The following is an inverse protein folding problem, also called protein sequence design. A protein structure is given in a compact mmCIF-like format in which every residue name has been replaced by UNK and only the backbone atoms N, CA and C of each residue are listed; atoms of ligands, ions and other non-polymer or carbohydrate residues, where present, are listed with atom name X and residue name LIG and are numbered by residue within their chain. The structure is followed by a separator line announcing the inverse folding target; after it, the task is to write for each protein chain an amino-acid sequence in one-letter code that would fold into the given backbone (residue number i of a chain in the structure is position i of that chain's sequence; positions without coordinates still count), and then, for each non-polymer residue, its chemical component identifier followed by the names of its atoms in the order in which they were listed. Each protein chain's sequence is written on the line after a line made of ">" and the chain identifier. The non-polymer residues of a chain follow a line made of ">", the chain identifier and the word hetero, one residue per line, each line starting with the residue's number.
data_IF_425516889804
#
_entry.id   IF_425516889804
#
_cell.length_a   1.000
_cell.length_b   1.000
_cell.length_c   1.000
_cell.angle_alpha   90.00
_cell.angle_beta   90.00
_cell.angle_gamma   90.00
#
_symmetry.space_group_name_H-M   'P 1'
#
loop_
_entity.id
_entity.type
_entity.pdbx_description
1 polymer ?
#
# COMPACT_ATOMS: atom_id res chain seq x y z
N UNK A 1 12.68 -8.51 8.19
CA UNK A 1 12.67 -9.19 6.68
C UNK A 1 11.94 -10.16 6.16
N UNK A 2 11.37 -10.00 4.76
CA UNK A 2 11.49 -11.20 4.26
C UNK A 2 12.20 -11.78 3.01
N UNK A 3 12.71 -13.12 2.84
CA UNK A 3 13.44 -13.61 1.39
C UNK A 3 13.22 -14.52 1.09
N UNK A 4 12.97 -14.79 -0.30
CA UNK A 4 12.32 -15.75 -1.26
C UNK A 4 13.71 -16.43 -1.93
N UNK A 5 13.87 -17.15 -1.76
CA UNK A 5 15.77 -17.49 -2.22
C UNK A 5 15.38 -19.18 -3.54
N UNK A 6 15.03 -18.24 -4.79
CA UNK A 6 14.78 -19.44 -5.65
C UNK A 6 13.58 -20.31 -5.42
N UNK A 7 12.63 -19.58 -4.92
CA UNK A 7 10.74 -20.08 -4.88
C UNK A 7 10.26 -20.44 -5.47
N UNK A 8 9.74 -21.87 -5.87
CA UNK A 8 8.60 -22.60 -6.94
C UNK A 8 7.62 -23.04 -6.71
N UNK A 9 6.63 -22.83 -6.88
CA UNK A 9 5.10 -23.50 -6.42
C UNK A 9 4.40 -24.22 -7.36
N UNK A 10 4.20 -25.37 -7.97
CA UNK A 10 3.60 -26.58 -8.64
C UNK A 10 2.45 -27.04 -8.24
N UNK A 11 1.32 -26.97 -9.05
CA UNK A 11 -0.23 -27.85 -8.81
C UNK A 11 0.40 -28.50 -10.39
N UNK A 12 -0.07 -29.73 -9.91
CA UNK A 12 -0.12 -30.81 -10.97
C UNK A 12 1.39 -30.63 -11.85
N UNK A 13 0.70 -30.13 -13.50
CA UNK A 13 1.75 -30.16 -14.19
C UNK A 13 1.85 -28.37 -14.23
N UNK A 14 0.91 -27.35 -13.82
CA UNK A 14 0.95 -26.12 -14.00
C UNK A 14 1.90 -25.49 -12.66
N UNK A 15 3.03 -24.89 -13.40
CA UNK A 15 4.24 -23.72 -12.80
C UNK A 15 3.06 -22.51 -12.33
N UNK A 16 2.78 -22.39 -11.30
CA UNK A 16 2.47 -20.91 -10.48
C UNK A 16 3.33 -19.73 -10.22
N UNK A 17 4.25 -20.55 -9.66
CA UNK A 17 5.88 -19.51 -9.03
C UNK A 17 7.08 -20.51 -9.48
N UNK A 18 8.03 -19.62 -10.51
CA UNK A 18 8.83 -20.42 -10.80
C UNK A 18 10.27 -19.48 -10.63
N UNK A 19 10.72 -19.94 -9.54
CA UNK A 19 12.43 -19.45 -9.02
C UNK A 19 12.39 -18.43 -8.97
N UNK A 20 11.20 -17.95 -8.06
CA UNK A 20 11.31 -15.99 -7.47
C UNK A 20 12.46 -16.02 -6.38
N UNK A 21 13.36 -15.11 -6.88
CA UNK A 21 14.09 -14.58 -5.51
C UNK A 21 13.35 -12.94 -5.15
N UNK A 22 13.34 -12.77 -4.42
CA UNK A 22 12.57 -11.36 -3.77
C UNK A 22 13.42 -11.51 -2.14
N UNK A 23 13.78 -9.73 -1.83
CA UNK A 23 13.95 -9.55 -0.59
C UNK A 23 13.14 -8.29 -0.23
N UNK A 24 12.55 -8.35 0.98
CA UNK A 24 11.62 -6.94 1.28
C UNK A 24 12.23 -7.10 2.58
N UNK A 25 12.67 -5.34 2.92
CA UNK A 25 13.69 -4.82 3.86
C UNK A 25 12.17 -4.76 5.11
N UNK A 26 12.72 -4.69 6.27
CA UNK A 26 11.83 -4.37 7.61
C UNK A 26 11.59 -3.11 7.31
N UNK A 27 10.08 -2.80 7.17
CA UNK A 27 9.36 -1.55 6.83
C UNK A 27 9.30 -0.99 5.87
N UNK A 28 9.57 -1.69 4.91
CA UNK A 28 8.95 -1.99 3.37
C UNK A 28 7.66 -1.63 2.91
N UNK A 29 6.94 -1.31 1.88
CA UNK A 29 6.19 -1.74 1.73
C UNK A 29 6.61 -1.89 0.29
N UNK A 30 6.01 -3.44 0.08
CA UNK A 30 6.51 -4.04 -1.27
C UNK A 30 5.30 -4.61 -2.10
N UNK A 31 4.97 -4.43 -2.89
CA UNK A 31 3.70 -4.09 -4.07
C UNK A 31 4.24 -5.18 -4.73
N UNK A 32 3.57 -6.34 -5.01
CA UNK A 32 3.38 -7.36 -5.97
C UNK A 32 2.56 -6.93 -7.04
N UNK A 33 2.80 -6.81 -8.39
CA UNK A 33 2.20 -6.18 -9.29
C UNK A 33 1.93 -7.20 -10.91
N UNK A 34 1.21 -7.29 -11.59
CA UNK A 34 1.17 -8.10 -12.72
C UNK A 34 -0.12 -8.46 -13.26
N UNK A 35 -0.41 -9.35 -14.02
CA UNK A 35 -1.65 -10.07 -14.88
C UNK A 35 -2.16 -10.74 -13.87
N UNK A 36 -3.74 -11.01 -14.29
CA UNK A 36 -4.07 -12.36 -13.67
C UNK A 36 -3.43 -13.40 -13.56
N UNK A 37 -3.63 -14.11 -12.44
CA UNK A 37 -2.87 -15.46 -12.54
C UNK A 37 -1.90 -15.66 -12.50
N UNK A 38 -1.00 -14.80 -12.78
CA UNK A 38 0.71 -14.95 -12.61
C UNK A 38 1.73 -15.23 -11.77
N UNK A 39 0.57 -15.69 -10.32
CA UNK A 39 1.33 -15.96 -8.84
C UNK A 39 1.62 -15.15 -7.92
N UNK A 40 1.23 -14.05 -7.89
CA UNK A 40 0.95 -13.06 -6.74
C UNK A 40 0.60 -13.31 -5.77
N UNK A 41 -0.88 -13.99 -5.64
CA UNK A 41 -2.18 -14.16 -4.32
C UNK A 41 -0.94 -16.10 -3.72
N UNK A 42 -0.41 -16.39 -5.01
CA UNK A 42 -0.19 -17.69 -4.74
C UNK A 42 1.65 -17.51 -3.48
N UNK A 43 2.39 -16.26 -3.65
CA UNK A 43 3.72 -16.01 -3.18
C UNK A 43 2.95 -15.37 -1.79
N UNK A 44 2.10 -14.74 -2.35
CA UNK A 44 1.51 -13.85 -0.70
C UNK A 44 1.67 -15.47 0.25
N UNK A 45 0.61 -16.30 0.06
CA UNK A 45 -0.02 -17.42 0.57
C UNK A 45 1.65 -18.38 1.20
N UNK A 46 2.03 -18.17 0.21
CA UNK A 46 3.50 -19.26 0.40
C UNK A 46 4.40 -18.56 1.24
N UNK A 47 4.30 -16.84 1.65
CA UNK A 47 4.88 -16.60 2.71
C UNK A 47 4.23 -16.49 3.94
N UNK A 48 3.12 -16.71 3.95
CA UNK A 48 2.35 -17.16 5.45
C UNK A 48 1.71 -18.25 5.51
N UNK A 49 2.91 -19.28 4.72
CA UNK A 49 2.82 -21.11 4.96
C UNK A 49 1.37 -21.60 5.34
N UNK A 50 0.47 -20.36 4.06
CA UNK A 50 -0.71 -20.79 3.81
C UNK A 50 -0.60 -22.19 2.35
N UNK A 51 0.15 -22.22 1.44
CA UNK A 51 1.01 -23.06 0.92
C UNK A 51 2.02 -23.38 0.97
N UNK A 52 2.48 -24.42 1.01
CA UNK A 52 3.89 -24.79 0.53
C UNK A 52 4.33 -24.96 -0.80
N UNK A 53 5.67 -23.92 -0.79
CA UNK A 53 6.37 -23.96 -1.56
C UNK A 53 6.90 -25.73 -2.14
N UNK A 54 6.95 -25.83 -3.63
CA UNK A 54 7.67 -26.76 -4.05
C UNK A 54 9.28 -27.15 -4.20
N UNK A 55 10.10 -25.88 -4.29
CA UNK A 55 11.33 -26.03 -3.93
C UNK A 55 11.86 -24.54 -3.79
N UNK A 56 13.25 -24.19 -3.42
CA UNK A 56 13.57 -22.99 -2.92
C UNK A 56 13.29 -22.77 -1.27
N UNK A 57 13.25 -21.77 -0.91
CA UNK A 57 13.84 -21.29 0.60
C UNK A 57 13.00 -19.87 0.87
N UNK A 58 12.31 -19.48 2.07
CA UNK A 58 11.51 -18.45 2.71
C UNK A 58 11.69 -18.39 3.96
N UNK A 59 12.39 -17.30 4.04
CA UNK A 59 13.23 -16.90 5.21
C UNK A 59 12.30 -15.23 5.45
N UNK A 60 11.99 -15.69 6.79
CA UNK A 60 10.75 -14.43 7.66
C UNK A 60 12.61 -14.30 9.02
N UNK A 61 13.10 -13.30 8.87
CA UNK A 61 14.08 -12.18 10.09
C UNK A 61 15.02 -13.52 9.87
N UNK A 62 15.47 -13.89 8.79
CA UNK A 62 16.77 -14.87 8.93
C UNK A 62 16.26 -16.64 9.17
N UNK A 63 14.92 -16.66 9.65
CA UNK A 63 14.93 -18.11 9.75
C UNK A 63 13.85 -18.69 9.30
N UNK A 64 14.12 -19.95 9.07
CA UNK A 64 12.94 -20.82 7.87
C UNK A 64 11.69 -20.95 8.16
N UNK A 65 10.83 -20.65 7.53
CA UNK A 65 9.27 -20.24 7.65
C UNK A 65 8.87 -21.90 7.57
N UNK A 66 9.94 -22.71 6.94
CA UNK A 66 9.44 -24.59 7.17
C UNK A 66 9.54 -24.97 8.65
N UNK A 67 10.84 -24.50 9.16
CA UNK A 67 11.35 -25.05 10.81
C UNK A 67 10.50 -24.47 12.19
N UNK A 68 9.65 -23.35 11.84
CA UNK A 68 8.68 -22.88 12.62
C UNK A 68 7.62 -23.59 12.73
N UNK A 69 7.13 -22.94 14.39
CA UNK A 69 5.49 -23.53 14.27
C UNK A 69 4.53 -22.63 13.25
N UNK A 70 4.10 -23.01 12.47
CA UNK A 70 3.00 -22.06 11.63
C UNK A 70 1.85 -21.56 12.27
N UNK A 71 1.25 -21.79 13.16
CA UNK A 71 0.58 -20.94 14.09
C UNK A 71 1.50 -19.28 15.07
N UNK A 72 2.65 -19.83 15.36
CA UNK A 72 2.91 -18.89 15.74
C UNK A 72 4.29 -18.05 14.71
N UNK A 73 4.43 -18.22 13.53
CA UNK A 73 4.43 -17.64 12.35
C UNK A 73 2.92 -16.75 12.04
N UNK A 74 2.12 -16.91 11.55
CA UNK A 74 1.10 -16.93 11.61
C UNK A 74 0.14 -15.39 12.66
N UNK A 75 0.68 -15.63 13.66
CA UNK A 75 0.35 -15.16 14.91
C UNK A 75 1.16 -13.32 15.03
N UNK A 76 2.55 -13.57 13.89
CA UNK A 76 3.51 -12.56 13.97
C UNK A 76 3.08 -11.46 12.51
N UNK A 77 1.75 -12.35 11.89
CA UNK A 77 1.48 -11.74 10.66
C UNK A 77 0.23 -11.95 10.53
N UNK A 78 -0.20 -9.94 10.36
CA UNK A 78 -1.29 -9.78 10.21
C UNK A 78 -1.91 -10.32 8.44
N UNK A 79 -2.86 -10.75 8.17
CA UNK A 79 -2.91 -11.07 6.83
C UNK A 79 -4.62 -10.43 6.58
N UNK A 80 -4.64 -9.94 5.53
CA UNK A 80 -6.23 -9.18 5.16
C UNK A 80 -6.20 -9.82 3.74
N UNK A 81 -7.29 -10.52 3.81
CA UNK A 81 -7.55 -11.84 2.54
C UNK A 81 -8.30 -10.92 1.57
N UNK A 82 -8.74 -11.42 0.43
CA UNK A 82 -9.14 -10.55 -0.99
C UNK A 82 -10.58 -10.95 -0.61
N UNK A 83 -11.77 -9.75 -0.30
CA UNK A 83 -12.65 -9.50 0.04
C UNK A 83 -12.99 -9.02 1.87
N UNK A 84 -13.69 -8.91 2.31
CA UNK A 84 -13.38 -8.41 3.68
C UNK A 84 -12.82 -9.61 4.82
N UNK A 85 -13.72 -10.45 4.29
CA UNK A 85 -13.39 -12.32 5.08
C UNK A 85 -13.96 -12.28 6.60
N UNK A 86 -14.87 -11.09 6.72
CA UNK A 86 -15.14 -11.19 8.14
C UNK A 86 -16.24 -12.15 8.49
N UNK A 87 -16.34 -12.60 9.80
CA UNK A 87 -17.03 -13.41 10.08
C UNK A 87 -18.44 -12.83 10.49
N UNK A 88 -19.59 -13.31 10.03
CA UNK A 88 -20.91 -12.37 9.46
C UNK A 88 -21.52 -12.31 10.72
N UNK A 89 -21.54 -13.27 11.81
CA UNK A 89 -21.98 -13.57 12.97
C UNK A 89 -21.25 -13.22 14.38
N UNK A 90 -20.42 -12.59 14.04
CA UNK A 90 -20.09 -11.58 14.66
C UNK A 90 -20.27 -10.01 14.84
N UNK A 91 -19.91 -9.57 15.68
CA UNK A 91 -19.96 -7.80 15.79
C UNK A 91 -18.56 -7.14 15.35
N UNK A 92 -18.03 -6.06 14.55
CA UNK A 92 -16.93 -5.64 14.70
C UNK A 92 -15.89 -5.83 15.43
N UNK A 93 -16.80 -5.40 16.80
CA UNK A 93 -15.06 -5.20 18.06
C UNK A 93 -14.90 -6.74 17.85
N UNK A 94 -15.52 -7.57 18.02
CA UNK A 94 -15.15 -9.00 18.19
C UNK A 94 -14.93 -9.68 17.42
N UNK A 95 -14.63 -8.96 15.58
CA UNK A 95 -13.98 -9.38 15.30
C UNK A 95 -12.16 -8.86 14.81
N UNK A 96 -12.11 -7.35 15.11
CA UNK A 96 -11.25 -7.14 15.43
C UNK A 96 -10.19 -7.65 16.57
N UNK A 97 -11.39 -8.22 17.39
CA UNK A 97 -10.68 -8.67 19.08
C UNK A 97 -9.96 -10.23 18.94
N UNK A 98 -10.32 -10.75 17.35
CA UNK A 98 -10.03 -11.99 17.38
C UNK A 98 -8.75 -12.72 18.02
N UNK A 99 -7.74 -12.35 16.79
CA UNK A 99 -6.36 -12.82 17.14
C UNK A 99 -5.52 -12.20 19.04
N UNK A 100 -5.96 -10.79 19.88
CA UNK A 100 -5.77 -11.00 20.93
C UNK A 100 -6.18 -11.62 21.57
N UNK A 101 -7.74 -12.14 21.80
CA UNK A 101 -8.05 -13.26 22.18
C UNK A 101 -7.36 -14.48 21.99
N UNK A 102 -7.44 -14.76 20.84
CA UNK A 102 -5.94 -16.30 20.93
C UNK A 102 -4.86 -15.86 21.07
N UNK A 103 -4.30 -15.17 21.66
CA UNK A 103 -3.30 -14.57 22.08
C UNK A 103 -3.36 -14.60 24.06
N UNK A 104 -4.81 -14.83 24.76
CA UNK A 104 -4.96 -14.79 25.83
C UNK A 104 -4.64 -13.25 26.32
N UNK A 105 -5.05 -12.56 25.16
CA UNK A 105 -4.60 -10.77 26.06
C UNK A 105 -5.57 -10.47 27.13
N UNK A 106 -5.55 -9.94 27.88
CA UNK A 106 -6.48 -9.42 29.23
C UNK A 106 -7.26 -8.71 28.52
N UNK A 107 -9.23 -8.63 29.05
CA UNK A 107 -9.99 -8.04 28.39
C UNK A 107 -9.59 -6.65 28.07
N UNK A 108 -9.43 -5.71 29.51
CA UNK A 108 -9.16 -4.27 28.92
C UNK A 108 -8.22 -3.85 28.27
N UNK A 109 -7.03 -4.85 27.46
CA UNK A 109 -6.00 -4.66 26.67
C UNK A 109 -6.69 -4.44 25.20
N UNK A 110 -7.98 -5.53 25.57
CA UNK A 110 -8.63 -6.06 24.05
C UNK A 110 -8.88 -4.82 23.54
N UNK A 111 -10.10 -4.35 24.72
CA UNK A 111 -10.90 -3.22 24.70
C UNK A 111 -10.41 -1.78 24.32
N UNK A 112 -9.38 -1.81 24.67
CA UNK A 112 -8.20 -0.58 24.95
C UNK A 112 -8.31 -0.25 23.33
N UNK A 113 -7.28 -1.85 22.83
CA UNK A 113 -6.90 -2.05 21.51
C UNK A 113 -7.82 -1.87 20.26
N UNK A 114 -9.13 -2.82 20.33
CA UNK A 114 -10.03 -2.65 19.58
C UNK A 114 -10.72 -1.13 19.22
N UNK A 115 -10.63 0.04 20.35
CA UNK A 115 -11.20 2.00 20.15
C UNK A 115 -9.81 2.05 19.76
N UNK A 116 -9.38 1.60 19.80
CA UNK A 116 -7.29 2.77 19.12
C UNK A 116 -7.32 2.31 18.08
N UNK A 117 -7.71 1.09 16.98
CA UNK A 117 -7.73 0.49 15.64
C UNK A 117 -8.78 1.58 14.78
N UNK A 118 -10.26 1.53 15.76
CA UNK A 118 -11.58 1.65 15.09
C UNK A 118 -11.35 3.26 14.88
N UNK A 119 -10.78 3.92 16.11
CA UNK A 119 -10.46 5.60 16.05
C UNK A 119 -9.19 5.42 14.73
N UNK A 120 -8.12 4.51 14.43
CA UNK A 120 -7.12 5.16 14.51
C UNK A 120 -7.81 4.91 12.12
N UNK A 121 -8.52 3.73 11.89
CA UNK A 121 -9.24 3.18 10.98
C UNK A 121 -10.61 4.25 10.50
N UNK A 122 -10.83 5.18 11.37
CA UNK A 122 -11.96 6.44 10.65
C UNK A 122 -12.80 5.71 10.97
N UNK A 123 -13.09 4.56 12.23
CA UNK A 123 -14.62 3.83 12.21
C UNK A 123 -15.33 4.47 13.86
N UNK A 124 -16.22 5.32 14.24
CA UNK A 124 -16.41 5.80 15.37
C UNK A 124 -16.87 4.08 16.01
N UNK A 125 -16.13 4.33 17.12
CA UNK A 125 -16.31 3.23 18.01
C UNK A 125 -17.30 3.12 18.15
N UNK A 126 -17.96 4.23 19.16
CA UNK A 126 -19.58 4.43 19.36
C UNK A 126 -20.59 3.81 18.36
N UNK A 127 -20.60 4.08 16.91
CA UNK A 127 -21.30 3.90 16.49
C UNK A 127 -21.21 2.58 15.38
N UNK A 128 -20.12 2.17 15.87
CA UNK A 128 -20.10 0.87 14.68
C UNK A 128 -19.42 -0.66 15.30
N UNK A 129 -19.05 -0.40 16.77
CA UNK A 129 -18.33 -1.65 17.44
C UNK A 129 -19.48 -3.11 17.72
N UNK A 130 -20.92 -2.62 17.71
CA UNK A 130 -21.57 -3.38 18.00
C UNK A 130 -22.61 -3.71 16.87
N UNK A 131 -22.25 -3.17 15.76
CA UNK A 131 -22.81 -3.61 14.16
C UNK A 131 -21.82 -4.84 13.98
N UNK A 132 -22.72 -6.04 12.53
CA UNK A 132 -22.55 -6.97 12.39
C UNK A 132 -21.97 -6.16 10.88
N UNK A 133 -21.12 -7.27 10.29
CA UNK A 133 -20.60 -7.09 8.61
C UNK A 133 -21.35 -6.77 7.55
N UNK A 134 -22.94 -7.41 7.94
CA UNK A 134 -23.83 -6.99 6.79
C UNK A 134 -24.48 -5.79 6.77
N UNK A 135 -24.25 -4.71 8.18
CA UNK A 135 -24.59 -3.41 8.59
C UNK A 135 -23.75 -1.93 8.36
N UNK A 136 -22.28 -2.96 7.18
CA UNK A 136 -21.43 -1.85 6.90
C UNK A 136 -21.48 -1.84 5.52
N UNK A 137 -21.04 -0.67 5.02
CA UNK A 137 -20.53 -0.48 3.83
C UNK A 137 -19.19 -1.45 3.34
N UNK A 138 -18.98 -1.32 2.46
CA UNK A 138 -17.68 -1.82 1.89
C UNK A 138 -16.82 -1.59 1.96
N UNK A 139 -16.52 -0.36 2.38
CA UNK A 139 -15.13 0.44 2.77
C UNK A 139 -15.18 0.29 4.14
N UNK A 140 -16.35 0.04 5.16
CA UNK A 140 -16.09 0.18 6.77
C UNK A 140 -15.97 -1.38 6.82
N UNK A 141 -16.57 -2.10 5.91
CA UNK A 141 -15.93 -3.71 6.27
C UNK A 141 -14.60 -3.89 5.97
N UNK A 142 -13.70 -3.44 4.68
CA UNK A 142 -12.39 -2.96 4.48
C UNK A 142 -11.68 -3.01 5.54
N UNK A 143 -12.09 -1.67 6.48
CA UNK A 143 -11.55 -1.02 7.08
C UNK A 143 -11.42 -1.98 8.41
N UNK A 144 -12.12 -2.78 8.98
CA UNK A 144 -12.78 -3.59 10.39
C UNK A 144 -11.79 -4.74 9.48
N UNK A 145 -11.54 -5.24 8.50
CA UNK A 145 -10.51 -5.89 7.57
C UNK A 145 -8.92 -5.99 7.99
N UNK A 146 -8.85 -5.14 7.77
CA UNK A 146 -6.98 -4.30 8.00
C UNK A 146 -7.30 -3.82 9.39
N UNK A 147 -8.36 -3.62 10.16
CA UNK A 147 -8.18 -3.23 12.22
C UNK A 147 -7.72 -4.84 12.32
N UNK A 148 -8.60 -6.27 11.78
CA UNK A 148 -8.07 -7.52 12.17
C UNK A 148 -6.94 -7.74 12.51
N UNK A 149 -6.46 -7.63 10.72
CA UNK A 149 -5.03 -7.82 10.68
C UNK A 149 -4.25 -6.95 11.82
N UNK A 150 -4.01 -5.52 12.11
CA UNK A 150 -3.39 -5.22 12.85
C UNK A 150 -3.54 -5.40 14.54
N UNK A 151 -4.62 -6.22 15.15
CA UNK A 151 -5.02 -6.34 16.38
C UNK A 151 -4.20 -6.78 17.23
N UNK A 152 -3.27 -7.50 16.90
CA UNK A 152 -1.98 -8.01 17.49
C UNK A 152 -0.94 -7.36 17.16
N UNK A 153 -0.80 -6.49 16.43
CA UNK A 153 0.56 -5.63 16.33
C UNK A 153 1.75 -6.44 15.75
N UNK A 154 1.64 -6.91 14.41
CA UNK A 154 2.20 -7.87 13.60
C UNK A 154 3.62 -7.01 13.30
N UNK A 155 4.26 -7.60 13.00
CA UNK A 155 5.63 -7.10 12.08
C UNK A 155 5.44 -6.89 11.05
N UNK A 156 4.61 -7.93 10.52
CA UNK A 156 4.47 -7.94 9.10
C UNK A 156 3.05 -8.05 8.53
N UNK A 157 2.90 -7.24 7.69
CA UNK A 157 1.49 -7.15 7.37
C UNK A 157 0.96 -7.77 5.52
N UNK A 158 0.31 -8.85 5.43
CA UNK A 158 0.41 -9.33 3.85
C UNK A 158 -1.31 -8.91 3.21
N UNK A 159 -1.62 -8.45 2.59
CA UNK A 159 -2.70 -7.73 1.93
C UNK A 159 -2.97 -8.45 0.66
N UNK A 160 -3.93 -9.36 0.20
CA UNK A 160 -4.45 -9.76 -1.12
C UNK A 160 -5.34 -9.11 -1.74
N UNK A 161 -5.21 -8.43 -2.78
CA UNK A 161 -6.07 -7.22 -3.28
C UNK A 161 -7.11 -6.40 -2.41
N UNK A 162 -6.23 -5.65 -1.56
CA UNK A 162 -7.43 -4.94 -0.50
C UNK A 162 -8.47 -4.23 -1.13
N UNK A 163 -8.46 -3.71 -2.20
CA UNK A 163 -9.48 -2.70 -2.69
C UNK A 163 -10.02 -3.07 -3.63
N UNK A 164 -9.79 -4.18 -4.08
CA UNK A 164 -10.89 -4.79 -5.52
C UNK A 164 -12.34 -4.76 -5.53
N UNK A 165 -12.93 -5.02 -4.76
CA UNK A 165 -14.27 -4.84 -3.91
C UNK A 165 -14.92 -3.22 -4.05
N UNK A 166 -13.98 -2.64 -3.91
CA UNK A 166 -14.51 -1.33 -3.97
C UNK A 166 -14.81 -0.37 -4.76
N UNK A 167 -15.75 0.95 -4.67
CA UNK A 167 -15.80 1.55 -6.28
C UNK A 167 -15.10 2.74 -5.71
N UNK A 168 -14.64 3.72 -6.64
CA UNK A 168 -13.68 4.56 -7.21
C UNK A 168 -13.39 5.35 -6.05
N UNK A 169 -14.29 5.92 -5.70
CA UNK A 169 -13.89 7.35 -4.42
C UNK A 169 -13.52 6.57 -3.02
N UNK A 170 -14.27 5.16 -2.83
CA UNK A 170 -14.21 4.63 -1.44
C UNK A 170 -12.54 4.12 -1.46
N UNK A 171 -12.29 3.76 -2.55
CA UNK A 171 -11.10 3.14 -3.10
C UNK A 171 -9.87 3.95 -2.39
N UNK A 172 -9.66 5.35 -3.36
CA UNK A 172 -8.71 6.14 -3.19
C UNK A 172 -9.00 6.61 -2.01
N UNK A 173 -9.85 7.10 -1.12
CA UNK A 173 -10.22 7.61 0.38
C UNK A 173 -9.21 6.50 0.92
N UNK A 174 -9.83 4.76 1.21
CA UNK A 174 -9.21 3.93 2.13
C UNK A 174 -7.50 3.78 1.60
N UNK A 175 -6.70 4.08 0.00
CA UNK A 175 -5.79 4.10 -0.19
C UNK A 175 -5.16 5.41 0.59
N UNK A 176 -5.49 6.47 0.38
CA UNK A 176 -5.15 7.86 1.37
C UNK A 176 -4.93 7.09 2.90
N UNK A 177 -5.62 6.80 3.33
CA UNK A 177 -5.28 6.45 5.11
C UNK A 177 -4.55 5.68 5.16
N UNK A 178 -4.68 4.32 4.38
CA UNK A 178 -3.36 2.78 4.14
C UNK A 178 -1.83 3.92 4.34
N UNK A 179 -2.11 5.00 3.57
CA UNK A 179 -0.43 5.68 3.65
C UNK A 179 -0.26 6.21 4.84
N UNK A 180 -1.26 6.68 5.45
CA UNK A 180 -0.81 7.49 6.88
C UNK A 180 -1.00 6.49 7.87
N UNK A 181 -1.63 5.57 8.00
CA UNK A 181 -1.79 4.09 8.62
C UNK A 181 -0.01 3.92 8.58
N UNK A 182 0.52 3.72 7.22
CA UNK A 182 1.85 2.92 7.08
C UNK A 182 2.72 3.99 7.81
N UNK A 183 2.46 5.31 7.59
CA UNK A 183 3.99 6.48 8.01
C UNK A 183 3.96 6.19 9.63
N UNK A 184 2.52 5.64 10.13
CA UNK A 184 2.27 5.53 11.38
C UNK A 184 3.12 4.65 12.12
N UNK A 185 2.56 3.43 11.84
CA UNK A 185 2.62 1.88 11.80
C UNK A 185 4.30 1.57 11.89
N UNK A 186 4.65 1.94 10.64
CA UNK A 186 5.85 1.41 9.58
C UNK A 186 6.13 -0.21 9.75
N UNK A 187 5.40 -1.07 9.49
CA UNK A 187 5.36 -2.30 9.34
C UNK A 187 5.62 -2.80 7.78
N UNK A 188 6.40 -3.91 8.12
CA UNK A 188 6.78 -4.30 6.78
C UNK A 188 5.50 -4.71 5.71
N UNK A 189 5.37 -4.74 4.96
CA UNK A 189 3.98 -4.77 4.09
C UNK A 189 4.18 -5.34 2.77
N UNK A 190 3.60 -6.36 2.65
CA UNK A 190 3.47 -7.35 1.08
C UNK A 190 2.14 -7.03 0.42
N UNK A 191 1.95 -6.54 -0.25
CA UNK A 191 0.79 -5.80 -0.93
C UNK A 191 0.82 -6.36 -2.30
N UNK A 192 -0.84 -7.12 -2.56
CA UNK A 192 -0.82 -7.66 -3.91
C UNK A 192 -1.91 -6.99 -4.40
N UNK A 193 -1.86 -6.52 -5.87
CA UNK A 193 -2.37 -5.80 -6.70
C UNK A 193 -2.36 -6.10 -8.01
N UNK A 194 -3.68 -6.15 -9.21
CA UNK A 194 -3.14 -6.02 -10.41
C UNK A 194 -3.29 -4.25 -11.42
N UNK A 195 -3.47 -3.76 -10.29
CA UNK A 195 -3.48 -2.55 -10.91
C UNK A 195 -2.10 -1.75 -10.33
N UNK A 196 -1.44 -0.87 -11.32
CA UNK A 196 -0.60 -0.22 -11.40
C UNK A 196 -0.38 1.12 -10.57
N UNK A 197 -1.34 1.58 -10.89
CA UNK A 197 -1.45 2.69 -10.08
C UNK A 197 -1.84 3.19 -8.62
N UNK A 198 -2.14 2.11 -7.89
CA UNK A 198 -2.16 1.55 -6.61
C UNK A 198 -0.79 1.26 -6.34
N UNK A 199 -0.29 0.23 -6.88
CA UNK A 199 0.97 0.25 -6.94
C UNK A 199 2.05 1.49 -6.71
N UNK A 200 2.28 2.12 -7.74
CA UNK A 200 2.85 3.42 -8.09
C UNK A 200 3.05 4.15 -6.63
N UNK A 201 1.45 4.72 -6.24
CA UNK A 201 0.89 5.73 -5.07
C UNK A 201 1.27 4.82 -4.08
N UNK A 202 1.47 3.77 -3.40
CA UNK A 202 1.42 3.11 -1.97
C UNK A 202 2.60 1.97 -2.09
N UNK A 203 3.61 1.95 -3.26
CA UNK A 203 4.98 1.08 -2.75
C UNK A 203 5.76 1.82 -2.08
N UNK A 204 6.88 1.59 -1.31
CA UNK A 204 8.48 1.98 -1.65
C UNK A 204 8.74 1.15 -2.83
N UNK A 205 9.07 0.20 -2.95
CA UNK A 205 9.00 -1.24 -4.34
C UNK A 205 8.19 -1.90 -4.43
N UNK A 206 8.89 -1.98 -5.91
CA UNK A 206 7.36 -2.59 -6.59
C UNK A 206 8.19 -3.97 -7.07
N UNK A 207 7.08 -5.15 -7.02
CA UNK A 207 7.64 -6.03 -7.75
C UNK A 207 6.67 -6.77 -9.09
N UNK A 208 7.06 -6.22 -10.32
CA UNK A 208 6.05 -6.80 -11.10
C UNK A 208 6.56 -8.25 -11.52
N UNK A 209 5.67 -8.88 -11.68
CA UNK A 209 5.33 -10.65 -11.48
C UNK A 209 4.43 -10.96 -12.80
N UNK A 210 5.51 -11.73 -13.74
CA UNK A 210 4.47 -12.60 -15.15
C UNK A 210 4.94 -13.73 -15.22
N UNK A 211 4.01 -14.60 -15.33
CA UNK A 211 4.46 -16.10 -15.81
C UNK A 211 5.08 -16.54 -14.94
N UNK A 212 4.39 -16.39 -13.27
CA UNK A 212 5.01 -17.21 -11.90
C UNK A 212 6.77 -16.39 -11.92
N UNK A 213 7.29 -15.22 -12.59
CA UNK A 213 8.50 -15.43 -12.29
C UNK A 213 8.58 -13.55 -12.26
N UNK A 214 9.53 -12.99 -11.18
CA UNK A 214 9.51 -11.61 -11.10
C UNK A 214 10.77 -10.91 -12.36
N UNK A 215 9.90 -10.19 -12.68
CA UNK A 215 10.78 -9.39 -14.04
C UNK A 215 11.36 -8.29 -13.59
N UNK A 216 10.83 -7.17 -12.91
CA UNK A 216 11.39 -6.28 -12.07
C UNK A 216 11.04 -5.59 -10.52
N UNK A 217 12.26 -5.46 -10.14
CA UNK A 217 11.79 -5.04 -8.63
C UNK A 217 12.67 -4.20 -8.54
N UNK A 218 11.88 -3.17 -8.09
CA UNK A 218 12.68 -1.39 -7.99
C UNK A 218 11.69 -0.60 -7.06
N UNK A 219 12.34 0.50 -7.06
CA UNK A 219 11.35 1.79 -6.81
C UNK A 219 9.87 2.07 -7.99
N UNK A 220 8.73 2.98 -7.46
CA UNK A 220 8.23 3.22 -8.82
C UNK A 220 8.59 4.26 -9.46
N UNK A 221 9.76 5.09 -9.25
CA UNK A 221 10.18 5.89 -9.99
C UNK A 221 11.23 5.56 -10.95
N UNK A 222 11.93 4.30 -10.46
CA UNK A 222 12.83 3.39 -11.37
C UNK A 222 11.81 2.47 -12.09
N UNK A 223 10.81 1.88 -11.85
CA UNK A 223 10.06 1.04 -12.94
C UNK A 223 9.59 2.26 -13.69
N UNK A 224 9.33 3.27 -13.18
CA UNK A 224 8.52 4.45 -14.46
C UNK A 224 9.81 4.65 -15.73
N UNK A 225 10.83 5.20 -15.02
CA UNK A 225 12.01 5.35 -16.11
C UNK A 225 12.86 4.67 -16.71
N UNK A 226 13.14 3.08 -16.12
CA UNK A 226 13.57 2.08 -16.70
C UNK A 226 12.68 1.16 -16.62
N UNK A 227 11.75 0.75 -17.67
CA UNK A 227 11.24 -0.57 -17.74
C UNK A 227 12.10 -1.37 -18.25
N UNK A 228 11.71 -2.48 -17.41
CA UNK A 228 12.75 -3.51 -18.00
C UNK A 228 12.50 -4.66 -19.01
N UNK A 229 11.47 -4.48 -19.22
CA UNK A 229 10.50 -5.51 -20.54
C UNK A 229 9.56 -4.27 -21.02
N UNK A 230 8.90 -4.89 -22.65
CA UNK A 230 7.77 -4.59 -23.21
C UNK A 230 6.52 -4.94 -22.24
N UNK A 231 6.60 -5.64 -21.22
CA UNK A 231 5.21 -6.13 -20.81
C UNK A 231 5.27 -5.20 -19.82
N UNK A 232 6.61 -4.95 -18.98
CA UNK A 232 6.44 -3.90 -17.63
C UNK A 232 6.52 -2.47 -18.54
N UNK A 233 6.35 -1.85 -19.89
CA UNK A 233 6.03 -0.73 -20.22
C UNK A 233 5.25 -0.70 -20.80
N UNK A 234 4.14 -2.04 -21.02
CA UNK A 234 2.99 -1.77 -21.66
C UNK A 234 1.64 -1.84 -20.20
N UNK A 235 2.40 -2.72 -18.87
CA UNK A 235 1.55 -2.53 -17.54
C UNK A 235 1.03 -1.08 -16.90
N UNK A 236 2.53 -0.15 -17.53
CA UNK A 236 2.07 1.11 -17.13
C UNK A 236 1.60 1.59 -17.92
N UNK A 237 1.61 1.75 -19.16
CA UNK A 237 1.02 2.45 -19.91
C UNK A 237 2.03 3.89 -20.60
N UNK A 238 2.29 3.45 -22.10
CA UNK A 238 3.13 4.03 -22.39
C UNK A 238 2.61 6.25 -22.53
N UNK A 239 1.63 6.05 -22.67
CA UNK A 239 1.37 7.27 -22.94
C UNK A 239 1.51 8.09 -21.63
N UNK A 240 0.56 7.35 -20.57
CA UNK A 240 0.71 8.23 -19.18
C UNK A 240 2.14 7.92 -18.42
N UNK A 241 3.00 7.56 -18.85
CA UNK A 241 4.23 7.30 -17.74
C UNK A 241 5.35 8.33 -17.46
N UNK A 242 5.26 9.80 -18.10
CA UNK A 242 5.26 11.07 -17.86
C UNK A 242 4.41 11.64 -16.80
N UNK A 243 3.19 11.45 -16.63
CA UNK A 243 2.33 12.13 -15.97
C UNK A 243 2.48 11.32 -14.80
N UNK A 244 2.40 10.13 -14.60
CA UNK A 244 2.54 9.32 -13.61
C UNK A 244 3.59 9.20 -13.09
N UNK A 245 4.70 9.73 -13.57
CA UNK A 245 5.81 10.09 -12.76
C UNK A 245 5.77 11.53 -12.12
N UNK A 246 5.49 12.84 -12.80
CA UNK A 246 4.42 13.82 -12.13
C UNK A 246 4.18 13.42 -10.84
N UNK A 247 3.06 12.60 -10.85
CA UNK A 247 2.45 12.05 -9.67
C UNK A 247 3.18 11.84 -8.23
N UNK A 248 4.39 11.15 -8.29
CA UNK A 248 5.20 10.46 -7.99
C UNK A 248 6.57 12.04 -7.09
N UNK A 249 6.11 12.76 -7.55
CA UNK A 249 7.17 13.85 -7.40
C UNK A 249 7.04 14.69 -6.57
N UNK A 250 7.00 15.57 -5.20
CA UNK A 250 5.91 16.84 -4.80
C UNK A 250 6.68 18.05 -5.42
N UNK A 251 5.90 18.90 -5.23
CA UNK A 251 6.25 20.21 -5.96
C UNK A 251 7.45 21.09 -5.33
N UNK A 252 7.60 20.24 -3.96
CA UNK A 252 9.31 21.10 -3.26
C UNK A 252 10.36 20.85 -4.23
N UNK A 253 10.43 20.09 -4.91
CA UNK A 253 11.58 19.13 -5.64
C UNK A 253 11.85 20.18 -6.53
N UNK A 254 11.12 20.97 -7.37
CA UNK A 254 11.17 21.78 -8.57
C UNK A 254 10.96 23.57 -8.53
N UNK A 255 9.88 23.71 -7.21
CA UNK A 255 9.71 24.88 -6.97
C UNK A 255 10.70 25.72 -7.09
N UNK A 256 10.92 27.07 -7.31
CA UNK A 256 11.85 27.73 -6.78
C UNK A 256 11.81 28.64 -5.38
N UNK A 257 12.35 28.19 -4.70
CA UNK A 257 12.34 28.56 -2.64
C UNK A 257 12.28 30.35 -3.06
N UNK A 258 11.73 30.82 -2.23
CA UNK A 258 11.94 32.31 -1.38
C UNK A 258 12.94 32.33 -0.40
N UNK A 259 14.04 33.39 -0.63
CA UNK A 259 14.88 32.91 0.62
C UNK A 259 14.72 33.24 2.08
N UNK A 260 13.44 33.63 2.14
CA UNK A 260 12.76 33.87 3.49
C UNK A 260 11.52 33.58 3.04
N UNK A 261 10.21 32.51 3.89
CA UNK A 261 9.06 32.70 3.55
C UNK A 261 8.33 33.78 3.84
N UNK A 262 7.01 33.91 2.75
CA UNK A 262 6.43 35.38 3.35
C UNK A 262 5.02 34.86 3.61
N UNK A 263 4.50 35.89 4.25
CA UNK A 263 2.85 35.85 4.56
C UNK A 263 2.39 36.38 3.26
N UNK A 264 1.68 35.65 2.65
CA UNK A 264 1.03 36.23 1.73
C UNK A 264 -0.60 35.46 1.78
N UNK A 265 -1.69 36.22 1.02
CA UNK A 265 -3.00 35.97 1.23
C UNK A 265 -2.94 34.96 0.59
N UNK A 266 -3.13 33.56 0.40
CA UNK A 266 -3.74 32.16 -0.52
C UNK A 266 -4.93 32.94 -1.25
N UNK A 267 -4.10 32.87 -3.10
CA UNK A 267 -5.01 32.65 -3.77
C UNK A 267 -6.06 31.73 -4.28
N UNK A 268 -6.93 31.52 -4.63
CA UNK A 268 -8.32 31.02 -5.19
C UNK A 268 -7.95 29.25 -5.09
N UNK A 269 -6.45 28.94 -5.68
CA UNK A 269 -6.05 28.13 -5.25
C UNK A 269 -4.33 27.88 -4.71
N UNK A 270 -4.54 27.21 -3.82
CA UNK A 270 -3.08 27.30 -2.82
C UNK A 270 -2.36 25.66 -3.12
N UNK A 271 -1.44 25.33 -3.71
CA UNK A 271 -0.15 24.58 -4.10
C UNK A 271 0.28 24.58 -1.93
N UNK A 272 0.37 23.49 -1.60
CA UNK A 272 1.59 22.78 -0.78
C UNK A 272 2.79 22.12 -1.48
N UNK A 273 3.66 22.57 -0.72
CA UNK A 273 5.15 21.63 -0.79
C UNK A 273 4.84 20.26 -1.53
N UNK A 274 3.74 19.15 -0.64
CA UNK A 274 4.29 17.83 -0.67
C UNK A 274 2.74 17.61 -1.40
N UNK A 275 2.01 18.29 -2.59
CA UNK A 275 1.42 18.33 -3.27
C UNK A 275 1.92 18.18 -4.90
N UNK A 276 1.67 16.67 -5.47
CA UNK A 276 2.04 16.41 -7.03
C UNK A 276 2.16 17.37 -8.15
N UNK A 277 3.32 17.11 -8.45
CA UNK A 277 3.70 18.30 -9.76
C UNK A 277 2.61 18.10 -10.75
N UNK A 278 2.34 16.94 -11.05
CA UNK A 278 1.07 16.39 -11.80
C UNK A 278 0.11 17.56 -11.19
N UNK A 279 -0.50 18.15 -9.99
CA UNK A 279 -1.95 18.34 -9.49
C UNK A 279 -1.05 19.73 -9.86
N UNK A 280 -0.27 20.39 -9.78
CA UNK A 280 0.34 21.54 -9.94
C UNK A 280 0.23 22.06 -11.51
N UNK A 281 0.29 21.40 -12.67
CA UNK A 281 0.28 21.18 -13.60
C UNK A 281 -1.08 21.50 -14.39
N UNK A 282 -2.25 20.51 -13.62
CA UNK A 282 -3.45 20.38 -13.74
C UNK A 282 -4.14 21.83 -13.26
N UNK A 283 -3.59 22.63 -12.27
CA UNK A 283 -4.51 23.55 -11.60
C UNK A 283 -4.11 24.58 -12.84
N UNK A 284 -2.62 24.78 -13.21
CA UNK A 284 -2.30 25.67 -14.18
C UNK A 284 -2.39 25.59 -15.56
N UNK A 285 -2.75 24.39 -16.07
CA UNK A 285 -3.79 23.92 -17.25
C UNK A 285 -5.41 24.49 -17.06
N UNK A 286 -5.62 24.27 -15.79
CA UNK A 286 -7.19 24.40 -15.70
C UNK A 286 -7.65 26.17 -15.77
N UNK A 287 -6.79 26.77 -15.34
CA UNK A 287 -6.58 28.00 -14.95
C UNK A 287 -6.23 29.51 -15.52
N UNK A 288 -5.77 28.73 -16.24
CA UNK A 288 -4.23 29.45 -17.72
C UNK A 288 -3.42 30.48 -16.87
N UNK A 289 -2.79 29.49 -15.72
CA UNK A 289 -2.00 30.19 -14.96
C UNK A 289 -0.36 29.97 -15.55
N UNK A 290 0.44 30.84 -15.44
CA UNK A 290 1.95 30.59 -15.74
C UNK A 290 2.80 30.48 -14.05
N UNK A 291 2.14 30.75 -13.13
CA UNK A 291 2.85 30.31 -12.21
C UNK A 291 1.88 30.23 -10.95
N UNK A 292 2.10 29.25 -9.90
CA UNK A 292 0.99 29.08 -8.75
C UNK A 292 2.38 29.09 -7.09
N UNK A 293 1.67 29.89 -6.72
CA UNK A 293 2.69 30.23 -5.39
C UNK A 293 2.34 28.81 -4.04
N UNK A 294 3.46 27.91 -3.56
CA UNK A 294 3.19 27.17 -2.83
C UNK A 294 3.59 27.33 -1.30
N UNK A 295 2.83 26.63 -0.49
CA UNK A 295 3.15 26.96 0.63
C UNK A 295 3.21 25.90 1.83
N UNK A 296 4.06 26.06 3.18
CA UNK A 296 3.92 24.86 3.44
C UNK A 296 3.07 24.51 4.76
N UNK A 297 3.22 23.55 5.46
CA UNK A 297 2.15 23.13 6.72
C UNK A 297 1.76 24.29 7.14
N UNK A 298 2.53 25.58 7.44
CA UNK A 298 2.01 26.47 8.49
C UNK A 298 1.27 28.13 8.04
N UNK A 299 1.04 27.57 6.46
CA UNK A 299 0.63 28.66 5.88
C UNK A 299 1.16 29.67 5.39
N UNK A 300 2.63 29.59 4.92
CA UNK A 300 3.47 30.49 4.74
C UNK A 300 3.96 30.22 2.98
N UNK A 301 4.15 31.61 2.05
CA UNK A 301 4.95 31.01 1.07
C UNK A 301 6.01 30.85 1.29
N UNK A 302 6.52 29.95 0.80
CA UNK A 302 7.63 29.10 0.33
C UNK A 302 8.39 29.12 -0.84
N UNK A 303 7.55 29.63 -2.22
CA UNK A 303 8.27 29.40 -3.10
C UNK A 303 7.00 29.36 -4.28
N UNK A 304 7.68 29.70 -5.70
CA UNK A 304 6.68 29.29 -6.76
C UNK A 304 7.32 28.15 -7.77
N UNK A 305 6.26 27.89 -8.55
CA UNK A 305 6.48 26.58 -9.54
C UNK A 305 6.06 27.39 -10.69
N UNK A 306 6.49 27.45 -11.90
CA UNK A 306 6.01 27.77 -12.99
C UNK A 306 5.78 26.20 -13.83
N UNK A 307 4.99 26.74 -14.84
CA UNK A 307 4.59 25.83 -15.93
C UNK A 307 6.04 25.63 -16.74
N UNK A 308 6.30 26.19 -17.03
CA UNK A 308 7.69 26.22 -18.06
C UNK A 308 8.77 24.88 -17.41
N UNK A 309 8.87 24.87 -16.41
CA UNK A 309 9.63 24.35 -15.39
C UNK A 309 9.38 23.18 -15.35
N UNK A 310 7.84 22.93 -15.00
CA UNK A 310 7.45 21.93 -15.02
C UNK A 310 7.66 20.86 -16.31
N UNK A 311 7.70 21.49 -17.35
CA UNK A 311 7.49 21.08 -18.75
C UNK A 311 8.61 20.74 -18.90
N UNK A 312 9.84 21.13 -18.73
CA UNK A 312 11.37 20.90 -19.04
C UNK A 312 11.96 19.93 -17.80
N UNK A 313 11.81 19.86 -16.57
CA UNK A 313 12.07 19.50 -15.52
C UNK A 313 11.10 17.98 -15.16
N UNK A 314 10.17 18.35 -14.96
CA UNK A 314 8.79 17.69 -14.58
C UNK A 314 8.87 16.37 -14.49
N UNK A 315 9.69 15.52 -15.65
CA UNK A 315 9.89 14.44 -16.48
C UNK A 315 11.10 13.57 -16.48
#
# INVERSE_FOLDING_TARGET
>A
MIELKNVSRRFGDTVAVDGVNLTIETGEVCVLVGSSGCGKSTTLRMINRLLPHSAGEILVDGEDITTMNPEQLRLNMGYVIQGTGLFPHWTVARNIAMVPRLLNWPRERIDARVDELMTLLDLDPSAHASKYPQQLSGGQAQRVGVARALAADPNILLMDEPFGALDAITRENLQLEMLRIQKQVRKTTVFVTHDIDEALKLATRIAVMDQGRIIQHDTPENILRHPASDFVENLIGKQDRGLKLMSLRPVRDLMANHTEPRQSEPGEHVLREEDSIRLALFVMLWQDLRQVAVFNAQGQETGVITRERIIQEGV
#
